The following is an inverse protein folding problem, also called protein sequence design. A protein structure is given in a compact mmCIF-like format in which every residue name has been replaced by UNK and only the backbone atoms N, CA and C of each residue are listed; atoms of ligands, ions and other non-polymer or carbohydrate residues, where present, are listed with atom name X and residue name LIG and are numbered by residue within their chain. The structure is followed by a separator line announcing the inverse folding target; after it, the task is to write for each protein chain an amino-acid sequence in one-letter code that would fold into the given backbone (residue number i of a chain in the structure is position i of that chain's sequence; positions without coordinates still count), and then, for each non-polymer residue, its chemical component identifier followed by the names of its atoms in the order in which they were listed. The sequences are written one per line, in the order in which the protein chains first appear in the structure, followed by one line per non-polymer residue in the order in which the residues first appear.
data_IF_749661936867
#
_entry.id   IF_749661936867
#
_cell.length_a   1.000
_cell.length_b   1.000
_cell.length_c   1.000
_cell.angle_alpha   90.00
_cell.angle_beta   90.00
_cell.angle_gamma   90.00
#
_symmetry.space_group_name_H-M   'P 1'
#
loop_
_entity.id
_entity.type
_entity.pdbx_description
1 polymer ?
#
# COMPACT_ATOMS: atom_id res chain seq x y z
N UNK A 1 4.65 22.29 -6.50
CA UNK A 1 3.46 21.05 -4.98
C UNK A 1 2.93 22.34 -4.57
N UNK A 2 1.31 21.92 -3.91
CA UNK A 2 1.02 23.34 -2.96
C UNK A 2 1.86 23.56 -1.66
N UNK A 3 1.92 24.32 -1.53
CA UNK A 3 2.74 25.33 -0.35
C UNK A 3 2.33 24.75 0.74
N UNK A 4 1.02 24.77 1.17
CA UNK A 4 0.44 24.28 2.20
C UNK A 4 0.50 23.30 3.14
N UNK A 5 0.95 21.99 2.49
CA UNK A 5 1.47 21.19 3.59
C UNK A 5 2.54 21.06 4.16
N UNK A 6 2.57 21.28 5.69
CA UNK A 6 3.10 21.49 6.64
C UNK A 6 4.14 20.30 6.97
N UNK A 7 5.12 20.27 6.27
CA UNK A 7 6.16 18.63 6.89
C UNK A 7 6.57 18.96 7.99
N UNK A 8 6.54 18.24 9.11
CA UNK A 8 7.55 18.42 10.64
C UNK A 8 8.71 17.77 9.70
N UNK A 9 9.94 18.22 11.01
CA UNK A 9 11.16 18.01 10.46
C UNK A 9 12.22 16.61 10.52
N UNK A 10 11.58 15.88 11.30
CA UNK A 10 10.86 14.19 11.13
C UNK A 10 10.83 13.20 10.24
N UNK A 11 10.41 14.38 9.20
CA UNK A 11 9.81 13.15 8.14
C UNK A 11 10.63 13.55 6.88
N UNK A 12 10.79 13.34 6.27
CA UNK A 12 11.45 13.41 4.53
C UNK A 12 10.17 13.13 3.19
N UNK A 13 9.41 13.86 2.73
CA UNK A 13 8.99 13.44 1.36
C UNK A 13 9.57 12.94 0.29
N UNK A 14 8.89 12.00 0.08
CA UNK A 14 9.53 11.18 -1.37
C UNK A 14 8.29 11.34 -2.15
N UNK A 15 8.84 12.22 -3.32
CA UNK A 15 7.70 12.56 -4.34
C UNK A 15 8.24 11.66 -5.29
N UNK A 16 6.67 10.72 -5.32
CA UNK A 16 6.39 9.82 -6.22
C UNK A 16 6.13 10.60 -7.81
N UNK A 17 6.82 9.77 -9.08
CA UNK A 17 6.89 10.41 -9.92
C UNK A 17 4.85 10.67 -11.12
N UNK A 18 4.23 11.45 -11.49
CA UNK A 18 2.84 10.99 -11.76
C UNK A 18 2.32 9.79 -12.64
N UNK A 19 1.58 9.08 -12.16
CA UNK A 19 1.04 8.04 -13.51
C UNK A 19 1.89 7.02 -13.10
N UNK A 20 2.98 6.89 -12.20
CA UNK A 20 3.69 5.66 -11.77
C UNK A 20 3.36 4.61 -11.21
N UNK A 21 2.10 3.79 -11.00
CA UNK A 21 1.54 3.17 -9.98
C UNK A 21 2.39 2.32 -9.71
N UNK A 22 2.99 1.78 -10.68
CA UNK A 22 4.20 0.57 -10.31
C UNK A 22 5.52 0.65 -9.49
N UNK A 23 5.65 2.07 -9.16
CA UNK A 23 6.84 2.63 -8.41
C UNK A 23 6.26 2.96 -6.67
N UNK A 24 4.61 2.72 -6.29
CA UNK A 24 4.04 2.96 -5.76
C UNK A 24 4.02 1.46 -4.63
N UNK A 25 4.85 1.41 -3.72
CA UNK A 25 4.56 0.26 -2.90
C UNK A 25 3.45 -0.05 -2.30
N UNK A 26 2.51 0.90 -2.21
CA UNK A 26 0.85 0.39 -1.40
C UNK A 26 0.35 0.12 -2.56
N UNK A 27 0.49 0.25 -3.91
CA UNK A 27 -0.65 -0.58 -5.48
C UNK A 27 0.11 -2.02 -5.16
N UNK A 28 0.91 -2.31 -4.90
CA UNK A 28 1.66 -3.58 -4.93
C UNK A 28 0.97 -4.30 -3.65
N UNK A 29 0.72 -3.41 -2.35
CA UNK A 29 0.17 -4.57 -1.39
C UNK A 29 -1.32 -4.38 -1.69
N UNK A 30 -2.15 -3.49 -2.13
CA UNK A 30 -2.97 -3.87 -2.61
C UNK A 30 -3.72 -5.12 -3.69
N UNK A 31 -2.16 -5.10 -4.60
CA UNK A 31 -2.52 -5.91 -5.55
C UNK A 31 -2.33 -7.75 -5.04
N UNK A 32 -1.47 -7.67 -3.95
CA UNK A 32 -1.47 -8.92 -3.22
C UNK A 32 -2.61 -9.32 -2.31
N UNK A 33 -3.24 -8.77 -2.00
CA UNK A 33 -4.52 -8.84 -1.21
C UNK A 33 -5.61 -9.27 -2.00
N UNK A 34 -5.73 -8.50 -3.29
CA UNK A 34 -6.81 -8.64 -4.12
C UNK A 34 -6.37 -10.22 -4.73
N UNK A 35 -5.56 -10.56 -5.28
CA UNK A 35 -5.26 -11.62 -6.02
C UNK A 35 -5.14 -12.69 -5.30
N UNK A 36 -4.90 -12.39 -3.96
CA UNK A 36 -4.86 -13.76 -2.74
C UNK A 36 -6.16 -14.19 -2.18
N UNK A 37 -6.74 -13.06 -1.41
CA UNK A 37 -7.88 -13.09 -0.53
C UNK A 37 -9.16 -12.60 -1.13
N UNK A 38 -8.87 -11.64 -1.63
CA UNK A 38 -10.37 -11.01 -1.86
C UNK A 38 -10.83 -10.85 -3.23
N UNK A 39 -10.09 -11.77 -4.29
CA UNK A 39 -10.28 -11.96 -5.59
C UNK A 39 -11.48 -12.90 -5.69
N UNK A 40 -12.73 -13.06 -6.70
CA UNK A 40 -13.65 -13.79 -7.65
C UNK A 40 -14.47 -13.97 -5.55
N UNK A 41 -14.87 -12.77 -5.44
CA UNK A 41 -15.75 -12.90 -4.17
C UNK A 41 -16.66 -12.26 -4.30
N UNK A 42 -18.38 -12.10 -3.76
CA UNK A 42 -19.26 -11.48 -4.13
C UNK A 42 -19.48 -11.49 -2.69
N UNK A 43 -19.58 -9.63 -2.45
CA UNK A 43 -19.93 -9.01 -1.44
C UNK A 43 -20.97 -8.83 -0.99
N UNK A 44 -21.38 -8.85 0.23
CA UNK A 44 -23.24 -8.10 0.66
C UNK A 44 -22.70 -6.79 1.07
N UNK A 45 -23.16 -5.76 0.32
CA UNK A 45 -23.12 -3.91 0.65
C UNK A 45 -21.73 -3.91 1.70
N UNK A 46 -21.88 -4.33 3.09
CA UNK A 46 -20.78 -3.73 4.11
C UNK A 46 -20.18 -4.88 4.55
N UNK A 47 -20.17 -5.86 3.96
CA UNK A 47 -19.44 -6.80 3.99
C UNK A 47 -17.66 -6.99 3.77
N UNK A 48 -17.73 -6.21 2.19
CA UNK A 48 -16.66 -5.79 1.84
C UNK A 48 -15.58 -5.55 2.71
N UNK A 49 -16.12 -4.08 3.79
CA UNK A 49 -14.78 -3.25 4.71
C UNK A 49 -14.47 -4.90 5.70
N UNK A 50 -15.35 -5.70 6.41
CA UNK A 50 -14.88 -6.73 7.04
C UNK A 50 -13.53 -7.48 6.91
N UNK A 51 -14.32 -7.90 4.92
CA UNK A 51 -13.16 -8.48 4.28
C UNK A 51 -11.42 -8.28 4.00
N UNK A 52 -11.95 -6.89 3.60
CA UNK A 52 -10.96 -6.20 3.76
C UNK A 52 -9.78 -6.00 5.03
N UNK A 53 -10.82 -5.54 6.03
CA UNK A 53 -10.08 -5.41 7.91
C UNK A 53 -9.49 -6.95 8.00
N UNK A 54 -9.91 -8.12 7.20
CA UNK A 54 -9.51 -9.44 8.11
C UNK A 54 -8.03 -9.38 7.11
N UNK A 55 -8.32 -9.39 5.53
CA UNK A 55 -7.20 -9.52 5.06
C UNK A 55 -5.68 -8.36 5.21
N UNK A 56 -6.22 -7.25 5.60
CA UNK A 56 -5.09 -6.28 6.38
C UNK A 56 -4.63 -6.91 7.52
N UNK A 57 -5.55 -7.33 8.39
CA UNK A 57 -5.02 -7.89 9.95
C UNK A 57 -4.27 -8.79 9.31
N UNK A 58 -4.28 -10.12 8.48
CA UNK A 58 -3.53 -11.23 8.17
C UNK A 58 -1.99 -10.88 7.30
N UNK A 59 -2.38 -9.50 6.54
CA UNK A 59 -0.70 -9.33 6.08
C UNK A 59 -0.01 -8.74 7.10
N UNK A 60 -0.70 -7.80 7.93
CA UNK A 60 -0.08 -6.92 9.12
C UNK A 60 0.33 -8.01 10.13
N UNK A 61 0.44 -9.53 10.17
CA UNK A 61 0.89 -10.31 10.59
C UNK A 61 2.21 -11.09 10.17
N UNK A 62 2.29 -10.14 8.58
CA UNK A 62 3.67 -11.10 7.93
C UNK A 62 4.51 -9.78 7.39
N UNK A 63 5.08 -9.22 8.93
CA UNK A 63 6.00 -8.18 8.22
C UNK A 63 7.06 -8.44 7.29
N UNK A 64 8.06 -9.53 7.35
CA UNK A 64 8.35 -10.08 6.32
C UNK A 64 8.26 -9.45 4.84
N UNK A 65 6.99 -10.11 4.53
CA UNK A 65 5.96 -10.39 3.26
C UNK A 65 5.66 -8.70 3.29
N UNK A 66 5.11 -7.65 3.60
CA UNK A 66 5.27 -6.47 3.37
C UNK A 66 6.53 -5.51 2.87
N UNK A 67 7.61 -6.33 3.63
CA UNK A 67 8.87 -5.61 3.21
C UNK A 67 9.26 -6.00 1.95
N UNK A 68 9.11 -7.29 1.58
CA UNK A 68 9.87 -7.94 0.50
C UNK A 68 8.32 -6.89 -0.67
N UNK A 69 7.30 -7.23 -0.51
CA UNK A 69 5.97 -6.07 -1.63
C UNK A 69 6.97 -4.42 -1.46
N UNK A 70 7.01 -3.86 -0.45
CA UNK A 70 7.32 -2.72 -0.08
C UNK A 70 8.49 -2.44 -0.92
N UNK A 71 9.57 -2.85 -0.78
CA UNK A 71 11.41 -3.06 -0.92
C UNK A 71 10.91 -1.89 -2.16
N UNK A 72 11.83 -0.79 -2.25
CA UNK A 72 12.01 -0.52 -3.93
C UNK A 72 13.48 0.24 -3.82
N UNK A 73 14.04 -0.12 -4.84
CA UNK A 73 15.27 0.44 -4.72
C UNK A 73 15.44 1.57 -5.31
N UNK A 74 14.54 2.25 -5.93
CA UNK A 74 14.52 3.73 -6.94
C UNK A 74 14.35 4.63 -5.38
N UNK A 75 13.87 4.10 -4.14
CA UNK A 75 13.35 4.45 -3.34
C UNK A 75 14.77 5.28 -1.97
N UNK A 76 15.69 4.69 -2.72
CA UNK A 76 16.86 3.86 -1.56
C UNK A 76 18.20 5.05 -2.53
N UNK A 77 17.65 5.87 -3.34
CA UNK A 77 19.20 6.52 -4.14
C UNK A 77 19.07 8.07 -3.92
N UNK A 78 18.57 8.61 -2.93
CA UNK A 78 18.82 9.90 -2.13
C UNK A 78 19.83 9.88 -1.34
#
# INVERSE_FOLDING_TARGET
MSNNLVVPENITILPLPPKSPELNPVENLWLFMRENWLSNRVFKSDDIVAHCCDAWKKLESQPWRIMSIGRREWANRF
#
